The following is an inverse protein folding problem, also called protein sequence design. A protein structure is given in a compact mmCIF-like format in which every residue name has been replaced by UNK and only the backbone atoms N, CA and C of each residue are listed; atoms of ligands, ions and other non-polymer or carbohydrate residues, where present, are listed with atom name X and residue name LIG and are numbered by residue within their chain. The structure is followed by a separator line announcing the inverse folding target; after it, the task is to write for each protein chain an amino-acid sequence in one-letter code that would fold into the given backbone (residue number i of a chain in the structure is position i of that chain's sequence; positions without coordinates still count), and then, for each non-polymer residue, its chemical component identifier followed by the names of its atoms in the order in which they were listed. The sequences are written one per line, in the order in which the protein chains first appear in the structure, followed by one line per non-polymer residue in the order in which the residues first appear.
data_IF_798460943586
#
_entry.id   IF_798460943586
#
_cell.length_a   1.000
_cell.length_b   1.000
_cell.length_c   1.000
_cell.angle_alpha   90.00
_cell.angle_beta   90.00
_cell.angle_gamma   90.00
#
_symmetry.space_group_name_H-M   'P 1'
#
loop_
_entity.id
_entity.type
_entity.pdbx_description
1 polymer ?
#
# COMPACT_ATOMS: atom_id res chain seq x y z
N UNK A 1 -44.90 11.75 -64.80
CA UNK A 1 -44.72 10.78 -63.13
C UNK A 1 -44.13 12.08 -62.32
N UNK A 2 -44.15 12.59 -61.59
CA UNK A 2 -43.56 13.56 -60.54
C UNK A 2 -42.92 14.76 -60.68
N UNK A 3 -43.66 15.86 -60.36
CA UNK A 3 -43.64 16.59 -59.38
C UNK A 3 -42.08 17.81 -59.09
N UNK A 4 -42.23 18.65 -58.84
CA UNK A 4 -42.02 20.14 -58.54
C UNK A 4 -40.61 19.87 -56.96
N UNK A 5 -39.84 20.44 -56.79
CA UNK A 5 -39.41 21.66 -55.92
C UNK A 5 -38.51 22.49 -56.30
N UNK A 6 -38.48 23.59 -55.86
CA UNK A 6 -37.50 25.31 -55.76
C UNK A 6 -36.31 24.82 -54.65
N UNK A 7 -35.77 25.29 -54.90
CA UNK A 7 -34.76 26.12 -53.94
C UNK A 7 -34.71 27.45 -54.00
N UNK A 8 -34.78 28.67 -53.84
CA UNK A 8 -34.19 29.49 -53.78
C UNK A 8 -33.58 30.29 -52.38
N UNK A 9 -31.93 31.40 -52.44
CA UNK A 9 -31.77 31.64 -51.09
C UNK A 9 -31.69 31.28 -49.72
N UNK A 10 -30.61 31.47 -49.23
CA UNK A 10 -29.86 32.49 -48.93
C UNK A 10 -28.79 32.27 -47.09
N UNK A 11 -27.67 33.18 -47.30
CA UNK A 11 -26.64 33.34 -46.56
C UNK A 11 -27.10 33.70 -44.88
N UNK A 12 -26.37 32.49 -43.95
CA UNK A 12 -26.64 33.14 -42.53
C UNK A 12 -25.09 31.90 -42.15
N UNK A 13 -24.73 32.90 -41.35
CA UNK A 13 -23.15 32.25 -41.01
C UNK A 13 -22.81 31.22 -39.94
N UNK A 14 -22.23 30.72 -40.32
CA UNK A 14 -21.02 29.86 -39.47
C UNK A 14 -20.84 29.99 -38.00
N UNK A 15 -21.52 30.24 -36.91
CA UNK A 15 -21.19 30.38 -35.73
C UNK A 15 -20.39 28.89 -35.44
N UNK A 16 -18.92 29.17 -34.61
CA UNK A 16 -18.62 28.03 -34.86
C UNK A 16 -18.53 27.65 -32.80
N UNK A 17 -19.31 26.81 -32.77
CA UNK A 17 -19.67 26.30 -31.57
C UNK A 17 -18.11 25.34 -31.02
N UNK A 18 -17.26 26.13 -30.70
CA UNK A 18 -16.04 25.46 -30.09
C UNK A 18 -16.23 24.31 -29.03
N UNK A 19 -16.15 23.55 -29.35
CA UNK A 19 -15.95 22.46 -28.77
C UNK A 19 -15.27 22.02 -27.25
N UNK A 20 -15.86 22.99 -25.85
CA UNK A 20 -15.20 23.05 -24.44
C UNK A 20 -14.93 21.99 -23.84
N UNK A 21 -13.70 20.95 -24.03
CA UNK A 21 -13.44 20.00 -23.57
C UNK A 21 -13.82 20.12 -22.04
N UNK A 22 -13.94 18.74 -21.06
CA UNK A 22 -13.49 19.00 -19.74
C UNK A 22 -12.79 19.75 -19.31
N UNK A 23 -11.69 19.41 -19.55
CA UNK A 23 -10.26 20.20 -18.89
C UNK A 23 -10.51 21.40 -19.37
N UNK A 24 -10.93 22.17 -20.42
CA UNK A 24 -11.17 23.69 -19.99
C UNK A 24 -12.06 23.81 -19.10
N UNK A 25 -12.92 22.94 -19.01
CA UNK A 25 -13.98 23.40 -17.95
C UNK A 25 -13.62 23.32 -16.49
N UNK A 26 -11.99 22.46 -16.20
CA UNK A 26 -11.45 22.57 -14.86
C UNK A 26 -10.72 23.80 -14.78
N UNK A 27 -10.36 24.26 -15.74
CA UNK A 27 -9.06 25.44 -16.25
C UNK A 27 -10.08 26.48 -15.62
N UNK A 28 -11.32 26.65 -16.08
CA UNK A 28 -12.76 27.64 -15.97
C UNK A 28 -12.97 27.84 -14.93
N UNK A 29 -13.19 26.42 -13.52
CA UNK A 29 -13.59 26.22 -12.21
C UNK A 29 -12.28 26.62 -11.65
N UNK A 30 -11.10 26.99 -12.29
CA UNK A 30 -9.76 27.39 -11.58
C UNK A 30 -8.88 25.96 -11.35
N UNK A 31 -7.78 26.53 -12.21
CA UNK A 31 -7.25 25.21 -12.02
C UNK A 31 -6.16 24.58 -11.02
N UNK A 32 -6.36 25.81 -9.66
CA UNK A 32 -5.67 25.21 -8.60
C UNK A 32 -6.36 26.03 -7.58
N UNK A 33 -8.03 26.44 -7.23
CA UNK A 33 -8.44 27.09 -6.61
C UNK A 33 -8.42 26.84 -5.32
N UNK A 34 -9.35 27.96 -4.44
CA UNK A 34 -8.83 27.10 -2.86
C UNK A 34 -9.33 25.66 -2.40
N UNK A 35 -10.40 25.26 -3.71
CA UNK A 35 -11.22 24.14 -2.92
C UNK A 35 -9.83 22.96 -3.29
N UNK A 36 -8.96 22.91 -4.50
CA UNK A 36 -8.25 21.89 -4.64
C UNK A 36 -6.94 22.16 -3.81
N UNK A 37 -6.48 23.08 -3.25
CA UNK A 37 -5.39 22.99 -2.63
C UNK A 37 -6.15 22.86 -1.03
N UNK A 38 -7.10 22.44 -0.59
CA UNK A 38 -7.99 22.33 0.79
C UNK A 38 -7.60 20.33 0.26
N UNK A 39 -8.22 20.31 -0.65
CA UNK A 39 -8.53 18.93 -1.03
C UNK A 39 -7.27 17.88 -0.99
N UNK A 40 -6.14 18.54 -2.09
CA UNK A 40 -4.72 18.29 -1.89
C UNK A 40 -3.85 18.38 -0.15
N UNK A 41 -4.06 19.28 0.41
CA UNK A 41 -3.73 19.23 1.26
C UNK A 41 -4.84 18.01 2.70
N UNK A 42 -5.33 18.28 2.55
CA UNK A 42 -6.43 16.94 3.42
C UNK A 42 -5.99 15.36 2.97
N UNK A 43 -5.99 15.48 1.44
CA UNK A 43 -5.77 13.40 1.19
C UNK A 43 -4.54 13.44 1.28
N UNK A 44 -3.11 14.11 1.00
CA UNK A 44 -2.16 14.24 1.38
C UNK A 44 -1.59 13.83 3.00
N UNK A 45 -1.99 14.22 4.20
CA UNK A 45 -2.64 14.40 5.17
C UNK A 45 -2.71 12.98 5.98
N UNK A 46 -3.76 13.01 4.97
CA UNK A 46 -5.11 11.14 5.22
C UNK A 46 -3.92 10.49 5.13
N UNK A 47 -3.37 10.68 3.64
CA UNK A 47 -2.32 9.17 3.04
C UNK A 47 -1.12 9.29 3.83
N UNK A 48 -0.58 10.08 4.33
CA UNK A 48 0.25 10.12 5.22
C UNK A 48 0.66 9.25 6.73
N UNK A 49 -0.62 9.28 7.25
CA UNK A 49 -1.10 8.78 8.02
C UNK A 49 -1.48 7.49 8.45
N UNK A 50 -2.16 7.22 7.26
CA UNK A 50 -2.92 5.64 7.06
C UNK A 50 -1.77 4.86 6.22
N UNK A 51 -0.81 4.76 5.47
CA UNK A 51 -0.25 4.12 5.02
C UNK A 51 1.17 3.55 5.76
N UNK A 52 1.63 4.55 6.90
CA UNK A 52 2.63 3.52 7.48
C UNK A 52 1.67 2.68 8.43
N UNK A 53 0.60 2.39 8.78
CA UNK A 53 0.19 1.27 9.87
C UNK A 53 0.64 -0.13 8.94
N UNK A 54 0.61 -0.05 7.43
CA UNK A 54 1.60 -1.36 6.89
C UNK A 54 2.72 -1.94 7.88
N UNK A 55 3.36 -1.01 8.22
CA UNK A 55 5.13 -1.18 9.01
C UNK A 55 5.06 -1.00 10.06
N UNK A 56 3.92 -0.44 10.73
CA UNK A 56 3.58 -0.77 12.08
C UNK A 56 3.93 -1.66 13.21
N UNK A 57 4.03 -2.88 12.88
CA UNK A 57 4.14 -4.14 13.16
C UNK A 57 5.96 -4.27 13.59
N UNK A 58 6.09 -3.46 12.16
CA UNK A 58 8.00 -4.00 12.89
C UNK A 58 8.19 -3.00 13.95
N UNK A 59 7.72 -2.05 14.77
CA UNK A 59 7.97 -1.48 16.10
C UNK A 59 6.68 -2.44 17.17
N UNK A 60 5.30 -3.02 16.85
CA UNK A 60 4.83 -3.34 17.78
C UNK A 60 4.76 -4.51 17.81
N UNK A 61 5.61 -5.54 16.97
CA UNK A 61 5.85 -6.91 17.45
C UNK A 61 7.15 -7.19 17.04
N UNK A 62 8.40 -6.12 17.77
CA UNK A 62 10.01 -6.11 18.16
C UNK A 62 9.95 -7.69 18.85
N UNK A 63 10.69 -8.47 18.57
CA UNK A 63 11.22 -9.35 19.96
C UNK A 63 12.13 -8.80 21.05
N UNK A 64 12.25 -8.19 22.22
CA UNK A 64 12.75 -7.94 22.60
C UNK A 64 13.67 -9.33 23.32
N UNK A 65 14.82 -8.65 24.01
CA UNK A 65 16.00 -10.05 24.92
C UNK A 65 14.78 -11.12 25.28
N UNK A 66 14.69 -12.04 25.87
CA UNK A 66 14.23 -12.96 26.29
C UNK A 66 15.30 -13.68 27.21
N UNK A 67 14.97 -14.55 28.21
CA UNK A 67 15.33 -15.84 28.72
C UNK A 67 14.37 -16.24 29.36
N UNK A 68 14.17 -17.96 29.64
CA UNK A 68 13.07 -19.07 30.04
C UNK A 68 12.99 -17.78 31.98
N UNK A 69 11.69 -18.21 32.26
CA UNK A 69 11.70 -17.68 33.96
C UNK A 69 12.38 -18.98 34.54
N UNK A 70 12.76 -18.73 35.44
CA UNK A 70 13.81 -19.70 36.52
C UNK A 70 13.13 -19.07 37.68
N UNK A 71 12.55 -20.51 38.48
CA UNK A 71 11.67 -20.27 40.04
C UNK A 71 12.68 -19.73 40.97
N UNK A 72 13.88 -20.12 40.82
CA UNK A 72 15.06 -19.75 42.13
C UNK A 72 15.05 -18.14 42.10
N UNK A 73 14.96 -18.10 40.81
CA UNK A 73 15.46 -16.74 40.49
C UNK A 73 14.31 -15.73 40.84
N UNK A 74 13.41 -15.84 39.73
CA UNK A 74 12.29 -15.11 39.95
C UNK A 74 11.14 -14.89 40.61
N UNK A 75 10.83 -15.93 41.78
CA UNK A 75 9.87 -15.53 42.76
C UNK A 75 10.28 -14.85 43.60
N UNK A 76 9.75 -14.26 43.72
CA UNK A 76 9.38 -12.56 44.80
C UNK A 76 9.80 -13.19 46.01
N UNK A 77 9.64 -14.67 46.61
CA UNK A 77 9.68 -14.75 47.82
C UNK A 77 10.61 -15.62 48.50
N UNK A 78 11.83 -15.57 47.94
CA UNK A 78 13.33 -16.30 48.49
C UNK A 78 14.19 -14.63 48.42
N UNK A 79 13.90 -13.75 47.70
CA UNK A 79 15.17 -12.68 47.94
C UNK A 79 15.32 -12.24 49.97
N UNK A 80 14.31 -12.44 50.55
CA UNK A 80 14.48 -11.79 52.16
C UNK A 80 15.17 -12.49 53.28
N UNK A 81 15.20 -13.68 52.80
CA UNK A 81 15.82 -14.38 54.26
C UNK A 81 17.04 -15.43 54.09
N UNK A 82 18.20 -15.38 53.79
CA UNK A 82 19.26 -16.60 53.56
C UNK A 82 19.84 -16.68 52.44
N UNK A 83 19.94 -16.06 51.34
CA UNK A 83 21.20 -16.27 50.15
C UNK A 83 22.27 -15.19 49.85
N UNK A 84 23.04 -14.13 50.33
CA UNK A 84 24.00 -13.51 50.50
C UNK A 84 25.18 -14.22 49.36
N UNK A 85 25.04 -15.61 48.96
CA UNK A 85 26.35 -15.90 48.81
C UNK A 85 26.09 -16.29 46.95
N UNK A 86 25.20 -16.43 46.57
CA UNK A 86 25.07 -16.69 44.99
C UNK A 86 24.38 -15.04 44.26
N UNK A 87 25.54 -15.17 42.90
CA UNK A 87 25.00 -13.90 42.12
C UNK A 87 23.98 -14.26 41.12
N UNK A 88 22.83 -13.26 40.45
CA UNK A 88 22.05 -13.26 39.54
C UNK A 88 22.69 -14.65 38.64
N UNK A 89 23.84 -14.18 38.31
CA UNK A 89 24.58 -14.76 36.62
C UNK A 89 25.25 -16.45 37.12
N UNK A 90 25.19 -16.43 38.23
CA UNK A 90 25.38 -17.50 38.73
C UNK A 90 23.90 -18.53 38.89
N UNK A 91 23.09 -17.71 39.48
CA UNK A 91 21.79 -18.87 38.94
C UNK A 91 21.17 -18.62 37.65
N UNK A 92 21.53 -17.78 36.82
CA UNK A 92 21.26 -18.09 35.62
C UNK A 92 22.54 -19.36 34.89
N UNK A 93 23.45 -19.45 35.26
CA UNK A 93 24.10 -20.68 34.29
C UNK A 93 24.20 -21.83 34.89
N UNK A 94 23.50 -22.10 36.62
CA UNK A 94 22.84 -23.37 36.49
C UNK A 94 21.86 -23.90 36.07
N UNK A 95 20.83 -23.10 35.91
CA UNK A 95 19.43 -23.05 34.89
C UNK A 95 19.41 -22.94 33.35
N UNK A 96 20.30 -22.29 32.89
CA UNK A 96 20.12 -22.34 31.24
C UNK A 96 21.41 -22.75 30.64
N UNK A 97 21.65 -23.52 29.93
CA UNK A 97 22.45 -24.16 28.87
C UNK A 97 22.87 -22.85 28.02
N UNK A 98 24.21 -22.81 27.59
CA UNK A 98 24.52 -21.79 26.57
C UNK A 98 24.45 -22.71 25.58
N UNK A 99 24.09 -21.82 24.40
CA UNK A 99 23.99 -21.98 23.30
C UNK A 99 25.39 -21.77 22.15
N UNK A 100 25.79 -22.42 20.91
CA UNK A 100 26.58 -22.36 20.24
C UNK A 100 27.77 -21.03 20.53
N UNK A 101 26.91 -19.66 20.49
CA UNK A 101 27.90 -18.47 21.09
C UNK A 101 28.24 -18.31 22.03
N UNK A 102 28.26 -19.26 22.92
CA UNK A 102 28.46 -19.25 24.40
C UNK A 102 27.86 -18.10 25.09
N UNK A 103 26.61 -17.74 24.94
CA UNK A 103 25.44 -17.02 25.53
C UNK A 103 24.49 -18.09 25.73
N UNK A 104 23.50 -17.75 27.31
CA UNK A 104 22.23 -18.40 27.86
C UNK A 104 20.90 -18.72 26.73
N UNK A 105 20.81 -19.86 26.36
CA UNK A 105 19.74 -20.37 25.18
C UNK A 105 18.42 -19.57 25.75
N UNK A 106 17.92 -18.88 24.34
CA UNK A 106 17.00 -18.37 24.75
C UNK A 106 15.33 -18.94 25.31
N UNK A 107 15.78 -20.57 24.45
CA UNK A 107 14.71 -21.18 24.32
C UNK A 107 14.15 -21.99 25.09
N UNK A 108 15.42 -22.65 25.82
CA UNK A 108 15.34 -23.68 26.41
C UNK A 108 15.88 -23.21 28.01
N UNK A 109 15.75 -24.39 29.03
CA UNK A 109 16.20 -24.49 30.23
C UNK A 109 16.49 -26.07 30.60
N UNK A 110 17.44 -26.04 31.89
CA UNK A 110 17.86 -27.36 32.49
C UNK A 110 16.20 -27.69 32.78
N UNK A 111 16.08 -29.25 32.88
CA UNK A 111 15.09 -29.94 33.38
C UNK A 111 15.21 -29.62 35.13
N UNK A 112 16.93 -29.75 35.67
CA UNK A 112 16.90 -29.63 37.09
C UNK A 112 18.35 -28.85 37.03
N UNK A 113 18.29 -27.91 38.14
CA UNK A 113 19.31 -26.90 38.49
C UNK A 113 20.75 -27.45 38.20
N UNK A 114 21.54 -27.23 37.60
CA UNK A 114 22.93 -27.92 37.64
C UNK A 114 23.82 -27.57 38.28
N UNK A 115 23.22 -27.68 39.70
CA UNK A 115 24.55 -26.70 40.94
C UNK A 115 26.34 -27.24 40.48
N UNK A 116 26.58 -28.56 40.26
CA UNK A 116 27.67 -28.62 39.59
C UNK A 116 28.67 -27.89 38.93
N UNK A 117 27.63 -27.15 37.85
CA UNK A 117 28.06 -25.99 36.92
C UNK A 117 29.03 -24.40 37.83
N UNK A 118 28.74 -24.34 39.02
CA UNK A 118 29.68 -23.34 39.87
C UNK A 118 30.36 -24.08 40.58
N UNK A 119 30.87 -24.96 40.15
CA UNK A 119 32.11 -25.99 40.83
C UNK A 119 33.47 -26.96 40.04
N UNK A 120 33.79 -25.64 39.18
CA UNK A 120 35.16 -25.78 38.11
C UNK A 120 35.99 -26.33 38.67
N UNK A 121 36.50 -27.20 40.06
CA UNK A 121 37.12 -27.51 40.88
C UNK A 121 37.21 -29.55 40.88
N UNK A 122 35.90 -30.20 40.59
CA UNK A 122 35.69 -31.33 40.71
C UNK A 122 35.92 -32.11 38.94
N UNK A 123 36.78 -33.19 39.44
CA UNK A 123 36.77 -34.08 38.07
C UNK A 123 35.71 -35.04 38.25
N UNK A 124 34.41 -34.95 37.65
CA UNK A 124 33.48 -35.49 37.57
C UNK A 124 33.38 -36.37 36.44
N UNK A 125 32.73 -38.02 37.01
CA UNK A 125 33.17 -39.03 35.68
C UNK A 125 31.67 -38.86 34.91
N UNK A 126 31.90 -39.34 33.36
CA UNK A 126 30.84 -39.24 32.46
C UNK A 126 29.40 -38.98 32.82
N UNK A 127 29.81 -37.42 32.11
CA UNK A 127 28.18 -36.71 33.04
C UNK A 127 27.54 -37.00 31.41
N UNK A 128 26.33 -37.86 31.37
CA UNK A 128 25.40 -37.93 30.14
C UNK A 128 24.86 -36.09 29.90
N UNK A 129 24.37 -35.81 29.02
CA UNK A 129 24.70 -34.51 28.06
C UNK A 129 23.19 -34.06 29.34
N UNK A 130 23.26 -33.01 30.08
CA UNK A 130 22.03 -32.57 30.76
C UNK A 130 20.88 -32.22 30.40
N UNK A 131 19.51 -32.66 30.54
CA UNK A 131 18.87 -33.25 30.18
C UNK A 131 17.75 -31.39 30.05
N UNK A 132 18.03 -31.06 28.92
CA UNK A 132 16.74 -29.42 28.79
C UNK A 132 15.38 -29.93 28.30
N UNK A 133 14.60 -28.71 28.76
CA UNK A 133 13.55 -28.76 28.14
C UNK A 133 12.76 -27.39 27.85
N UNK A 134 12.00 -27.29 27.36
CA UNK A 134 11.19 -25.76 26.96
C UNK A 134 10.85 -25.06 27.91
N UNK A 135 11.04 -23.62 27.62
CA UNK A 135 10.37 -23.01 29.19
C UNK A 135 9.23 -22.82 29.25
N UNK A 136 8.68 -23.77 30.36
CA UNK A 136 7.48 -24.10 30.18
C UNK A 136 6.83 -23.36 31.24
N UNK A 137 7.60 -22.55 32.02
CA UNK A 137 6.64 -21.70 33.33
C UNK A 137 7.22 -20.17 32.55
N UNK A 138 7.08 -19.93 31.81
CA UNK A 138 6.80 -18.62 31.12
C UNK A 138 8.50 -17.98 30.70
N UNK A 139 8.62 -16.80 30.12
CA UNK A 139 9.59 -16.09 29.72
C UNK A 139 9.97 -14.80 30.91
N UNK A 140 11.11 -14.50 30.75
CA UNK A 140 11.39 -12.84 31.28
C UNK A 140 12.17 -12.07 30.57
N UNK A 141 11.28 -10.98 29.46
CA UNK A 141 11.93 -10.02 28.82
C UNK A 141 12.62 -8.74 29.68
N UNK A 142 13.84 -8.40 28.62
CA UNK A 142 14.32 -6.94 28.50
C UNK A 142 13.50 -5.70 28.72
N UNK A 143 13.20 -5.09 29.45
CA UNK A 143 12.44 -3.77 29.03
C UNK A 143 12.57 -2.88 29.00
N UNK A 144 14.07 -2.41 28.88
CA UNK A 144 14.85 -1.39 28.09
C UNK A 144 14.70 -0.65 27.09
N UNK A 145 14.35 -1.11 26.21
CA UNK A 145 13.96 -0.87 24.52
C UNK A 145 12.19 -0.81 24.94
N UNK A 146 11.94 -1.63 25.24
CA UNK A 146 10.55 -1.79 24.62
C UNK A 146 9.42 -2.04 25.86
N UNK A 147 8.79 -1.08 26.42
CA UNK A 147 8.17 -2.05 27.82
C UNK A 147 7.01 -3.25 27.65
N UNK A 148 6.38 -3.33 26.53
CA UNK A 148 5.04 -4.20 25.89
C UNK A 148 5.25 -3.80 24.66
N UNK A 149 5.01 -5.20 23.62
CA UNK A 149 5.32 -5.43 22.51
C UNK A 149 4.04 -6.54 22.32
N UNK A 150 3.35 -6.64 21.02
CA UNK A 150 2.67 -8.11 20.77
C UNK A 150 3.30 -9.08 21.23
N UNK A 151 4.71 -9.26 20.88
CA UNK A 151 5.57 -10.53 21.43
C UNK A 151 5.73 -11.22 22.82
N UNK A 152 5.99 -10.05 23.31
CA UNK A 152 5.37 -10.36 25.21
C UNK A 152 4.41 -10.44 25.78
N UNK A 153 3.08 -9.71 25.03
CA UNK A 153 2.33 -9.73 25.66
C UNK A 153 1.21 -11.57 25.59
N UNK A 154 1.53 -12.13 24.44
CA UNK A 154 1.10 -13.58 23.99
C UNK A 154 2.07 -14.69 23.84
N UNK A 155 3.51 -14.20 24.58
CA UNK A 155 4.91 -15.16 24.02
C UNK A 155 5.19 -15.54 22.79
N UNK A 156 5.44 -15.21 21.73
CA UNK A 156 5.05 -15.61 20.69
C UNK A 156 6.45 -15.33 20.41
N UNK A 157 7.85 -16.43 20.92
CA UNK A 157 9.15 -16.51 21.32
C UNK A 157 9.15 -17.98 20.52
N UNK A 158 10.37 -18.33 20.07
CA UNK A 158 11.18 -19.41 20.16
C UNK A 158 10.18 -20.71 18.97
N UNK A 159 9.31 -21.74 19.47
CA UNK A 159 8.11 -22.51 18.53
C UNK A 159 7.65 -22.06 17.93
N UNK A 160 6.76 -20.48 19.01
CA UNK A 160 5.58 -19.76 18.83
C UNK A 160 5.82 -18.44 17.70
N UNK A 161 7.38 -18.56 17.51
CA UNK A 161 7.90 -17.05 16.78
C UNK A 161 7.62 -16.93 15.24
N UNK A 162 7.32 -18.30 14.67
CA UNK A 162 6.27 -18.14 13.39
C UNK A 162 5.06 -17.92 13.35
N UNK A 163 4.21 -17.44 14.56
CA UNK A 163 2.97 -16.47 14.72
C UNK A 163 3.21 -15.14 14.27
N UNK A 164 4.33 -14.40 14.97
CA UNK A 164 4.58 -13.07 14.50
C UNK A 164 4.53 -13.06 13.24
N UNK A 165 4.82 -13.68 12.22
CA UNK A 165 4.69 -12.90 10.78
C UNK A 165 3.59 -13.57 9.90
N UNK A 166 2.42 -14.04 11.04
CA UNK A 166 1.25 -14.19 10.60
C UNK A 166 0.35 -13.29 10.82
N UNK A 167 0.40 -11.73 11.68
CA UNK A 167 -0.52 -10.90 11.38
C UNK A 167 0.37 -10.06 10.48
N UNK A 168 1.86 -9.95 10.02
CA UNK A 168 1.55 -9.14 8.56
C UNK A 168 1.30 -9.82 7.40
N UNK A 169 1.24 -11.22 7.53
CA UNK A 169 0.35 -12.00 6.89
C UNK A 169 -1.01 -11.37 6.55
N UNK A 170 -1.46 -11.37 7.62
CA UNK A 170 -3.15 -11.58 7.93
C UNK A 170 -3.65 -10.02 7.30
N UNK A 171 -2.56 -8.86 7.65
CA UNK A 171 -2.59 -7.53 6.86
C UNK A 171 -2.43 -7.67 5.55
N UNK A 172 -1.98 -8.55 4.61
CA UNK A 172 -1.35 -8.33 3.46
C UNK A 172 -2.20 -8.75 2.50
N UNK A 173 -3.21 -10.27 3.02
CA UNK A 173 -3.95 -10.64 2.01
C UNK A 173 -5.66 -9.81 2.19
N UNK A 174 -5.26 -9.63 3.41
CA UNK A 174 -6.46 -8.09 3.61
C UNK A 174 -6.54 -7.09 2.23
N UNK A 175 -5.33 -6.43 2.05
CA UNK A 175 -5.39 -5.59 0.99
C UNK A 175 -5.19 -6.03 -0.25
N UNK A 176 -4.61 -7.41 -0.11
CA UNK A 176 -5.25 -7.84 -1.62
C UNK A 176 -6.53 -7.67 -2.03
N UNK A 177 -7.18 -8.52 -1.31
CA UNK A 177 -8.72 -8.49 -1.09
C UNK A 177 -9.56 -7.15 -1.07
N UNK A 178 -9.13 -6.42 -0.14
CA UNK A 178 -9.73 -4.90 -0.34
C UNK A 178 -9.66 -4.11 -1.77
N UNK A 179 -8.52 -4.31 -2.45
CA UNK A 179 -7.85 -3.70 -3.52
C UNK A 179 -8.86 -4.18 -5.02
N UNK A 180 -9.13 -5.57 -4.61
CA UNK A 180 -10.34 -6.55 -6.13
C UNK A 180 -11.35 -5.91 -5.37
N UNK A 181 -12.22 -6.19 -4.18
CA UNK A 181 -13.72 -6.19 -4.05
C UNK A 181 -13.88 -3.90 -4.03
N UNK A 182 -13.11 -3.57 -3.64
CA UNK A 182 -13.32 -1.86 -3.27
C UNK A 182 -12.66 -1.06 -4.71
N UNK A 183 -12.24 -1.76 -5.64
CA UNK A 183 -11.61 -1.19 -6.77
C UNK A 183 -12.67 -1.60 -7.62
N UNK A 184 -13.72 -2.68 -7.64
CA UNK A 184 -15.47 -2.59 -8.27
C UNK A 184 -15.92 -1.53 -7.81
N UNK A 185 -16.26 -1.95 -6.56
CA UNK A 185 -17.11 -0.90 -6.02
C UNK A 185 -16.94 0.65 -6.13
N UNK A 186 -15.83 1.25 -6.37
CA UNK A 186 -15.49 2.41 -6.27
C UNK A 186 -16.15 3.27 -7.54
N UNK A 187 -15.81 2.02 -8.93
CA UNK A 187 -16.65 2.25 -10.09
C UNK A 187 -17.88 2.24 -10.25
N UNK A 188 -18.15 1.56 -9.25
CA UNK A 188 -20.23 1.34 -9.01
C UNK A 188 -20.50 2.45 -8.19
N UNK A 189 -20.03 2.45 -7.04
CA UNK A 189 -21.23 3.30 -6.37
C UNK A 189 -20.52 4.80 -5.73
N UNK A 190 -19.21 5.24 -6.30
CA UNK A 190 -18.61 6.59 -6.37
C UNK A 190 -17.39 6.52 -5.41
N UNK A 191 -16.21 7.36 -5.90
CA UNK A 191 -14.85 7.51 -4.98
C UNK A 191 -14.97 8.20 -3.27
N UNK A 192 -15.76 8.75 -3.58
CA UNK A 192 -16.05 9.15 -1.73
C UNK A 192 -16.78 8.45 -0.67
N UNK A 193 -17.51 7.72 -1.94
CA UNK A 193 -18.34 6.77 -0.97
C UNK A 193 -17.47 5.82 -0.11
N UNK A 194 -16.70 5.00 -1.08
CA UNK A 194 -16.03 4.15 -0.79
C UNK A 194 -14.70 4.41 0.05
N UNK A 195 -14.41 5.76 -0.27
CA UNK A 195 -13.10 6.65 0.71
C UNK A 195 -13.57 6.39 1.99
N UNK A 196 -14.95 6.51 2.30
CA UNK A 196 -15.78 7.28 3.80
C UNK A 196 -16.01 5.84 4.36
N UNK A 197 -16.28 4.56 3.55
CA UNK A 197 -17.06 3.71 4.20
C UNK A 197 -15.00 2.65 4.74
N UNK A 198 -14.40 3.16 3.71
CA UNK A 198 -13.27 2.54 3.94
C UNK A 198 -12.53 2.92 5.21
N UNK A 199 -12.35 4.50 5.23
CA UNK A 199 -12.00 5.09 6.32
C UNK A 199 -12.46 4.75 7.79
N UNK A 200 -14.07 4.86 7.46
CA UNK A 200 -14.43 4.25 8.78
C UNK A 200 -14.01 2.61 9.36
N UNK A 201 -13.99 2.06 8.33
CA UNK A 201 -13.76 0.92 8.87
C UNK A 201 -12.51 0.51 9.13
N UNK A 202 -11.64 1.27 8.58
CA UNK A 202 -9.85 1.28 9.13
C UNK A 202 -10.28 1.82 10.47
N UNK A 203 -10.35 3.06 10.75
CA UNK A 203 -10.19 3.56 12.01
C UNK A 203 -10.91 2.57 13.43
N UNK A 204 -12.56 2.22 12.80
CA UNK A 204 -12.92 0.96 13.72
C UNK A 204 -11.74 -0.04 13.74
N UNK A 205 -11.27 -0.76 12.53
CA UNK A 205 -10.61 -2.04 13.20
C UNK A 205 -9.50 -1.59 13.68
N UNK A 206 -8.42 -0.49 13.77
CA UNK A 206 -7.59 -0.45 14.05
C UNK A 206 -7.63 0.11 16.07
N UNK A 207 -8.62 0.47 15.82
CA UNK A 207 -8.90 1.02 17.09
C UNK A 207 -9.25 -0.03 18.55
N UNK A 208 -9.79 -1.07 17.88
CA UNK A 208 -10.07 -2.00 17.94
C UNK A 208 -8.95 -2.61 18.52
N UNK A 209 -8.29 -3.24 17.37
CA UNK A 209 -7.07 -4.11 17.69
C UNK A 209 -6.17 -3.72 19.08
N UNK A 210 -6.24 -2.54 19.14
CA UNK A 210 -5.61 -1.86 20.31
C UNK A 210 -5.80 -2.29 21.74
N UNK A 211 -7.32 -2.65 22.08
CA UNK A 211 -7.44 -3.55 22.80
C UNK A 211 -8.08 -5.10 22.78
N UNK A 212 -7.34 -5.79 21.86
CA UNK A 212 -7.28 -7.07 21.12
C UNK A 212 -6.77 -8.13 22.35
N UNK A 213 -8.12 -8.38 22.56
CA UNK A 213 -8.01 -10.01 23.78
C UNK A 213 -7.31 -11.54 23.99
N UNK A 214 -7.05 -11.01 22.32
CA UNK A 214 -6.35 -12.30 21.89
C UNK A 214 -5.73 -12.35 20.96
N UNK A 215 -4.52 -12.90 20.33
CA UNK A 215 -3.77 -13.09 19.19
C UNK A 215 -4.66 -13.14 18.01
N UNK A 216 -5.43 -13.86 17.66
CA UNK A 216 -6.18 -14.43 16.29
C UNK A 216 -7.67 -13.43 16.43
N UNK A 217 -7.85 -12.53 17.12
CA UNK A 217 -8.43 -11.27 17.45
C UNK A 217 -8.04 -10.21 16.72
N UNK A 218 -6.43 -10.43 17.19
CA UNK A 218 -5.86 -9.29 16.36
C UNK A 218 -5.48 -9.20 15.24
N UNK A 219 -5.22 -10.70 14.59
CA UNK A 219 -4.97 -10.95 13.33
C UNK A 219 -6.06 -10.64 12.48
N UNK A 220 -7.04 -10.76 13.09
CA UNK A 220 -8.69 -11.00 12.61
C UNK A 220 -9.20 -9.28 12.17
N UNK A 221 -8.63 -8.51 13.06
CA UNK A 221 -8.81 -7.16 13.04
C UNK A 221 -7.98 -6.43 12.04
N UNK A 222 -6.42 -7.03 11.98
CA UNK A 222 -5.51 -6.61 10.81
C UNK A 222 -5.79 -6.98 9.57
N UNK A 223 -6.54 -7.99 9.45
CA UNK A 223 -6.81 -8.67 8.45
C UNK A 223 -8.07 -7.59 7.49
N UNK A 224 -8.85 -7.12 8.39
CA UNK A 224 -9.89 -6.13 7.82
C UNK A 224 -9.53 -4.83 7.93
N UNK A 225 -8.36 -4.21 9.04
CA UNK A 225 -8.05 -2.95 8.20
C UNK A 225 -7.49 -2.98 6.93
N UNK A 226 -6.27 -4.35 6.62
CA UNK A 226 -5.66 -4.18 5.48
C UNK A 226 -6.76 -3.89 4.36
N UNK A 227 -7.87 -5.03 4.02
CA UNK A 227 -8.70 -4.11 3.42
C UNK A 227 -9.31 -3.07 3.33
N UNK A 228 -9.19 -2.19 4.19
CA UNK A 228 -9.53 -1.04 4.17
C UNK A 228 -8.41 0.28 3.33
N UNK A 229 -7.08 0.09 3.55
CA UNK A 229 -5.62 0.57 3.46
C UNK A 229 -5.29 0.75 1.71
N UNK A 230 -5.68 -0.25 1.04
CA UNK A 230 -5.51 -0.04 -0.38
C UNK A 230 -6.83 0.88 -1.01
N UNK A 231 -8.11 0.93 -0.45
CA UNK A 231 -9.10 1.37 -1.08
C UNK A 231 -9.14 2.97 -0.67
N UNK A 232 -8.73 3.02 0.28
CA UNK A 232 -8.33 4.51 0.77
C UNK A 232 -7.13 5.46 -0.25
N UNK A 233 -5.82 4.79 0.27
CA UNK A 233 -5.16 5.45 -1.04
C UNK A 233 -5.49 5.61 -2.27
N UNK A 234 -6.01 4.63 -3.09
CA UNK A 234 -6.30 4.34 -4.63
C UNK A 234 -7.60 5.71 -4.44
N UNK A 235 -8.52 5.36 -3.92
CA UNK A 235 -9.88 6.73 -3.97
C UNK A 235 -8.80 7.89 -3.67
N UNK A 236 -8.08 8.25 -2.71
CA UNK A 236 -7.65 9.46 -2.14
C UNK A 236 -6.78 10.19 -3.53
N UNK A 237 -5.89 9.10 -4.34
CA UNK A 237 -5.18 9.23 -5.54
C UNK A 237 -6.21 9.89 -6.71
N UNK A 238 -7.44 9.14 -6.95
CA UNK A 238 -8.12 9.08 -8.10
C UNK A 238 -8.88 10.23 -7.72
N UNK A 239 -9.62 10.71 -6.48
CA UNK A 239 -9.96 12.25 -6.47
C UNK A 239 -9.30 13.38 -6.84
N UNK A 240 -7.42 13.45 -6.14
CA UNK A 240 -6.95 13.92 -6.43
C UNK A 240 -6.92 14.59 -8.19
N UNK A 241 -6.21 13.61 -8.95
CA UNK A 241 -6.29 13.47 -9.92
C UNK A 241 -7.42 13.67 -10.39
N UNK A 242 -8.64 13.73 -10.77
CA UNK A 242 -9.63 13.56 -11.42
C UNK A 242 -10.55 15.32 -10.87
N UNK A 243 -9.83 15.75 -10.43
CA UNK A 243 -9.97 17.67 -10.35
C UNK A 243 -8.94 18.38 -10.32
N UNK A 244 -8.03 17.70 -10.26
CA UNK A 244 -6.66 18.71 -10.63
C UNK A 244 -6.99 18.54 -12.57
N UNK A 245 -5.87 19.97 -12.87
CA UNK A 245 -5.78 20.25 -14.45
C UNK A 245 -4.22 19.40 -14.68
N UNK A 246 -4.51 18.74 -16.14
CA UNK A 246 -3.33 18.03 -16.39
C UNK A 246 -2.40 19.09 -16.59
N UNK A 247 -1.70 20.26 -16.43
CA UNK A 247 -1.01 21.16 -16.19
C UNK A 247 -0.39 20.86 -14.75
N UNK A 248 -0.98 20.44 -13.44
CA UNK A 248 -0.32 20.35 -12.33
C UNK A 248 -0.34 18.90 -11.95
N UNK A 249 -0.58 17.75 -13.04
CA UNK A 249 -1.03 16.44 -12.76
C UNK A 249 0.63 15.54 -12.38
N UNK A 250 1.30 16.01 -13.00
CA UNK A 250 3.11 15.56 -12.22
C UNK A 250 3.12 16.23 -11.45
N UNK A 251 3.21 17.33 -10.85
CA UNK A 251 3.34 18.05 -9.32
C UNK A 251 2.25 16.71 -8.15
N UNK A 252 1.39 16.96 -8.42
CA UNK A 252 0.29 15.95 -7.78
C UNK A 252 0.97 14.38 -7.50
N UNK A 253 1.17 13.93 -8.59
CA UNK A 253 1.17 12.34 -8.65
C UNK A 253 2.92 12.83 -7.87
N UNK A 254 4.06 13.43 -8.04
CA UNK A 254 5.35 13.58 -7.24
C UNK A 254 4.70 13.73 -5.35
N UNK A 255 3.74 14.85 -5.59
CA UNK A 255 3.53 15.04 -4.24
C UNK A 255 2.65 14.11 -3.12
N UNK A 256 1.96 13.38 -4.26
CA UNK A 256 1.65 11.73 -3.72
C UNK A 256 2.19 10.55 -2.97
N UNK A 257 3.69 10.71 -4.20
CA UNK A 257 4.77 9.92 -3.70
C UNK A 257 5.16 10.49 -2.37
N UNK A 258 5.48 11.29 -2.25
CA UNK A 258 6.01 12.26 -0.75
C UNK A 258 5.05 11.76 0.76
N UNK A 259 4.11 11.71 0.67
CA UNK A 259 3.07 11.14 2.09
C UNK A 259 3.32 10.19 2.36
N UNK A 260 3.65 9.06 2.39
CA UNK A 260 4.03 7.87 2.46
C UNK A 260 5.38 7.65 3.60
N UNK A 261 5.96 8.71 2.84
CA UNK A 261 7.73 8.61 3.56
C UNK A 261 7.40 9.42 4.74
N UNK A 262 6.79 10.74 4.49
CA UNK A 262 6.94 11.65 6.14
C UNK A 262 6.13 10.64 6.96
N UNK A 263 5.13 10.01 6.42
CA UNK A 263 4.13 9.38 7.50
C UNK A 263 5.22 8.48 8.01
N UNK A 264 6.06 7.57 7.73
CA UNK A 264 7.21 6.15 8.10
C UNK A 264 7.88 7.58 9.01
N UNK A 265 8.38 9.09 8.66
CA UNK A 265 9.36 9.44 9.75
C UNK A 265 8.47 9.71 11.13
N UNK A 266 7.31 9.79 10.82
CA UNK A 266 6.15 10.17 12.11
C UNK A 266 6.07 9.30 12.61
N UNK A 267 5.90 8.03 12.19
CA UNK A 267 5.48 6.32 12.88
C UNK A 267 7.02 6.13 13.66
N UNK A 268 8.47 6.25 13.22
CA UNK A 268 9.45 6.02 13.61
C UNK A 268 9.21 7.04 14.96
N UNK A 269 9.34 7.99 14.39
CA UNK A 269 9.42 9.15 15.37
C UNK A 269 8.83 9.00 17.03
N UNK A 270 6.55 8.63 16.67
CA UNK A 270 6.06 7.97 17.69
C UNK A 270 6.76 6.56 18.07
N UNK A 271 7.47 5.78 17.68
CA UNK A 271 7.46 4.55 18.09
C UNK A 271 8.65 4.79 19.11
N UNK A 272 9.67 6.26 18.93
CA UNK A 272 10.83 6.31 19.78
C UNK A 272 9.74 6.69 21.40
N UNK A 273 9.27 7.42 21.03
CA UNK A 273 8.47 8.19 22.26
C UNK A 273 7.25 7.20 23.08
N UNK A 274 6.65 6.34 22.48
CA UNK A 274 5.97 5.38 22.84
C UNK A 274 6.19 3.70 22.99
N UNK A 275 6.78 3.30 24.22
CA UNK A 275 7.45 2.07 24.28
C UNK A 275 6.21 0.93 24.67
N UNK A 276 5.07 1.37 24.45
CA UNK A 276 3.86 0.09 24.82
C UNK A 276 3.01 0.37 23.30
N UNK A 277 3.02 -0.74 22.61
CA UNK A 277 2.02 -1.14 21.40
C UNK A 277 1.60 -0.71 21.57
N UNK A 278 -0.10 -0.65 22.48
CA UNK A 278 -1.42 -0.04 23.03
C UNK A 278 -1.15 1.40 22.34
N UNK A 279 -0.63 2.24 23.38
CA UNK A 279 -0.19 3.55 23.20
C UNK A 279 -0.19 4.20 21.72
N UNK A 280 1.12 3.16 20.74
CA UNK A 280 1.60 3.56 19.90
C UNK A 280 0.36 3.37 18.44
N UNK A 281 -0.47 2.51 18.78
CA UNK A 281 -1.15 2.08 18.12
C UNK A 281 -2.40 3.09 17.85
N UNK A 282 -3.03 3.56 18.97
CA UNK A 282 -4.03 4.06 19.56
C UNK A 282 -3.62 5.48 18.80
N UNK A 283 -2.71 6.02 19.38
CA UNK A 283 -1.89 7.10 18.58
C UNK A 283 -2.11 7.80 16.59
N UNK A 284 -2.04 6.66 16.39
CA UNK A 284 -1.47 6.57 15.36
C UNK A 284 -2.92 6.30 14.48
N UNK A 285 -4.32 5.43 15.03
CA UNK A 285 -5.24 5.38 15.12
C UNK A 285 -6.63 6.24 15.06
N UNK A 286 -6.64 6.81 16.56
CA UNK A 286 -7.68 8.03 17.04
C UNK A 286 -7.35 9.43 15.65
N UNK A 287 -6.56 9.44 15.14
CA UNK A 287 -6.73 10.80 14.28
C UNK A 287 -7.36 10.30 12.68
N UNK A 288 -7.59 9.34 12.53
CA UNK A 288 -8.65 8.98 11.43
C UNK A 288 -9.83 9.60 12.49
N UNK A 289 -10.81 9.50 13.00
CA UNK A 289 -11.73 9.52 13.36
C UNK A 289 -12.05 11.06 13.19
N UNK A 290 -11.40 11.91 13.30
CA UNK A 290 -11.25 13.62 12.90
C UNK A 290 -10.92 13.68 11.36
N UNK A 291 -10.40 12.53 10.18
CA UNK A 291 -10.28 13.01 9.04
C UNK A 291 -12.05 12.73 8.56
N UNK A 292 -12.44 12.10 9.18
CA UNK A 292 -14.36 11.11 8.81
C UNK A 292 -14.67 12.74 8.48
N UNK A 293 -14.68 13.16 9.90
CA UNK A 293 -15.59 14.83 9.60
C UNK A 293 -15.19 15.86 8.37
N UNK A 294 -13.79 15.89 8.14
CA UNK A 294 -13.53 16.04 7.07
C UNK A 294 -13.84 15.95 5.76
N UNK A 295 -13.75 14.90 5.55
CA UNK A 295 -14.42 14.31 4.02
C UNK A 295 -15.69 14.60 3.76
N UNK A 296 -16.51 15.27 4.52
CA UNK A 296 -17.93 15.74 4.35
C UNK A 296 -17.46 16.98 3.42
N UNK A 297 -16.60 18.11 3.47
CA UNK A 297 -16.01 19.26 2.49
C UNK A 297 -15.82 18.65 1.27
N UNK A 298 -15.06 17.24 1.09
CA UNK A 298 -14.69 16.74 -0.34
C UNK A 298 -16.08 16.96 -1.47
N UNK A 299 -15.75 16.69 -2.36
CA UNK A 299 -16.67 16.91 -3.76
C UNK A 299 -16.73 15.50 -3.84
N UNK A 300 -17.68 14.62 -4.75
CA UNK A 300 -17.37 13.60 -5.49
C UNK A 300 -16.99 13.65 -6.57
N UNK A 301 -16.37 12.81 -7.69
CA UNK A 301 -15.47 12.82 -9.38
C UNK A 301 -16.74 13.42 -9.82
N UNK A 302 -16.60 14.92 -10.79
CA UNK A 302 -17.48 15.34 -11.63
C UNK A 302 -17.16 14.71 -13.17
N UNK A 303 -16.27 14.06 -12.98
CA UNK A 303 -15.45 13.46 -13.97
C UNK A 303 -16.34 11.64 -14.29
N UNK A 304 -16.49 11.37 -13.10
CA UNK A 304 -17.54 10.27 -12.90
C UNK A 304 -18.63 10.10 -12.80
N UNK A 305 -19.21 11.03 -12.31
CA UNK A 305 -20.98 11.57 -12.09
C UNK A 305 -21.51 11.67 -13.94
N UNK A 306 -20.60 12.36 -14.43
CA UNK A 306 -20.93 12.17 -16.40
C UNK A 306 -21.36 11.35 -16.59
N UNK A 307 -19.64 10.14 -16.21
CA UNK A 307 -19.52 8.74 -17.04
C UNK A 307 -20.95 8.12 -16.80
N UNK A 308 -21.22 8.20 -15.28
CA UNK A 308 -22.09 7.08 -14.36
C UNK A 308 -23.69 7.24 -15.00
N UNK A 309 -23.93 8.43 -15.88
CA UNK A 309 -25.16 9.05 -16.65
C UNK A 309 -26.03 9.96 -15.07
N UNK A 310 -24.98 10.17 -14.64
CA UNK A 310 -26.19 11.48 -13.31
C UNK A 310 -25.63 12.70 -13.19
N UNK A 311 -25.49 13.29 -14.45
CA UNK A 311 -25.04 14.30 -14.98
C UNK A 311 -25.70 15.81 -14.08
N UNK A 312 -26.79 15.93 -13.55
CA UNK A 312 -27.54 16.65 -12.13
C UNK A 312 -26.40 16.47 -11.20
N UNK A 313 -26.08 15.67 -10.96
CA UNK A 313 -25.63 15.58 -9.87
C UNK A 313 -23.80 16.19 -9.92
N UNK A 314 -23.69 15.45 -10.92
CA UNK A 314 -21.89 16.30 -11.40
C UNK A 314 -22.08 17.98 -11.23
N UNK A 315 -23.14 18.21 -12.02
CA UNK A 315 -23.28 19.82 -11.97
C UNK A 315 -23.55 20.36 -10.64
N UNK A 316 -24.16 19.89 -9.80
CA UNK A 316 -24.43 20.33 -8.41
C UNK A 316 -22.76 20.20 -7.99
N UNK A 317 -21.98 19.28 -8.05
CA UNK A 317 -21.03 19.16 -7.43
C UNK A 317 -19.64 20.29 -7.65
N UNK A 318 -19.76 20.62 -9.20
CA UNK A 318 -19.22 21.78 -10.09
C UNK A 318 -20.02 23.13 -9.92
N UNK A 319 -20.78 23.40 -9.49
CA UNK A 319 -21.18 24.44 -8.85
C UNK A 319 -20.63 24.85 -7.52
N UNK A 320 -20.91 23.88 -6.40
CA UNK A 320 -20.53 23.92 -4.90
C UNK A 320 -18.37 24.01 -5.01
N UNK A 321 -18.17 23.46 -6.24
CA UNK A 321 -16.67 23.80 -6.03
C UNK A 321 -16.38 25.32 -6.55
N UNK A 322 -16.61 26.12 -7.88
CA UNK A 322 -16.98 27.11 -8.23
C UNK A 322 -17.25 28.21 -7.64
N UNK A 323 -18.05 27.80 -6.32
CA UNK A 323 -18.45 28.89 -5.24
C UNK A 323 -17.64 28.72 -4.17
N UNK A 324 -16.87 28.00 -4.23
CA UNK A 324 -15.99 27.35 -3.12
C UNK A 324 -14.71 28.47 -3.36
N UNK A 325 -14.12 28.60 -4.93
CA UNK A 325 -13.43 29.07 -6.04
C UNK A 325 -13.70 30.40 -5.79
N UNK A 326 -15.02 30.89 -5.63
CA UNK A 326 -14.86 32.70 -5.52
C UNK A 326 -15.64 32.67 -6.55
N UNK A 327 -16.17 32.24 -7.51
CA UNK A 327 -16.91 32.38 -8.75
C UNK A 327 -17.95 32.92 -8.46
N UNK A 328 -18.75 34.01 -9.15
CA UNK A 328 -20.11 34.30 -8.99
C UNK A 328 -20.64 34.22 -10.41
N UNK A 329 -20.41 34.01 -11.29
CA UNK A 329 -21.09 33.96 -12.61
C UNK A 329 -21.32 32.59 -13.63
N UNK A 330 -21.28 31.51 -12.65
CA UNK A 330 -21.03 29.95 -13.09
C UNK A 330 -22.21 29.97 -13.50
N UNK A 331 -23.75 30.45 -13.35
CA UNK A 331 -25.20 29.60 -13.32
C UNK A 331 -25.38 29.54 -15.06
N UNK A 332 -25.12 30.51 -16.02
CA UNK A 332 -25.70 30.11 -17.46
C UNK A 332 -25.09 28.89 -18.01
N UNK A 333 -23.84 28.36 -17.88
CA UNK A 333 -23.31 27.43 -18.69
C UNK A 333 -23.31 25.86 -18.86
N UNK A 334 -24.58 25.63 -17.62
CA UNK A 334 -24.63 24.63 -17.75
C UNK A 334 -25.08 22.84 -18.16
N UNK A 335 -26.55 23.50 -18.38
CA UNK A 335 -27.14 22.25 -19.38
C UNK A 335 -27.00 22.05 -20.71
N UNK A 336 -27.16 22.86 -21.08
CA UNK A 336 -26.64 22.11 -22.43
C UNK A 336 -25.11 21.45 -22.87
N UNK A 337 -24.11 21.88 -22.35
CA UNK A 337 -23.35 21.55 -21.93
C UNK A 337 -22.87 19.95 -22.02
N UNK A 338 -23.51 19.47 -20.60
CA UNK A 338 -23.39 18.37 -19.99
C UNK A 338 -24.45 17.22 -21.01
N UNK A 339 -25.10 17.85 -21.44
CA UNK A 339 -26.36 16.72 -22.78
C UNK A 339 -25.44 16.56 -24.00
N UNK A 340 -24.13 17.88 -24.47
CA UNK A 340 -23.38 17.58 -25.29
C UNK A 340 -22.02 16.39 -25.00
N UNK A 341 -22.09 16.65 -24.17
CA UNK A 341 -20.54 15.42 -23.44
C UNK A 341 -20.75 13.77 -23.49
N UNK A 342 -22.64 13.90 -22.80
CA UNK A 342 -22.86 12.72 -23.14
C UNK A 342 -23.47 11.86 -24.74
N UNK A 343 -23.14 12.91 -25.51
CA UNK A 343 -22.96 12.95 -27.15
C UNK A 343 -21.49 12.20 -27.61
N UNK A 344 -20.75 13.32 -27.26
CA UNK A 344 -19.45 12.83 -27.89
C UNK A 344 -18.52 12.70 -26.78
N UNK A 345 -17.84 10.85 -26.49
CA UNK A 345 -16.99 10.93 -26.30
C UNK A 345 -16.33 10.70 -27.34
N UNK A 346 -15.14 10.85 -27.83
CA UNK A 346 -13.96 10.44 -28.64
C UNK A 346 -12.72 11.49 -28.45
N UNK A 347 -12.51 10.84 -28.11
CA UNK A 347 -10.22 11.82 -27.96
C UNK A 347 -9.81 12.91 -28.25
N UNK A 348 -8.95 13.00 -27.72
CA UNK A 348 -7.88 13.96 -27.94
C UNK A 348 -6.45 14.01 -27.30
N UNK A 349 -4.96 14.05 -28.31
CA UNK A 349 -3.67 13.78 -28.31
C UNK A 349 -3.46 14.74 -28.14
N UNK A 350 -1.79 15.02 -27.76
CA UNK A 350 -1.13 16.05 -28.44
C UNK A 350 -0.58 16.96 -26.68
N UNK A 351 0.63 17.06 -26.28
CA UNK A 351 1.23 17.74 -25.53
C UNK A 351 2.70 16.86 -24.53
N UNK A 352 2.93 15.99 -25.90
CA UNK A 352 4.19 15.17 -25.64
C UNK A 352 5.35 15.88 -25.31
N UNK A 353 6.11 17.11 -26.22
CA UNK A 353 7.04 17.52 -26.83
C UNK A 353 7.61 18.50 -25.84
N UNK A 354 7.16 19.10 -24.88
CA UNK A 354 7.70 19.88 -23.71
C UNK A 354 8.49 19.32 -22.60
N UNK A 355 7.11 17.92 -22.24
CA UNK A 355 7.89 17.08 -20.88
C UNK A 355 9.15 16.62 -21.31
N UNK A 356 9.91 16.74 -22.58
CA UNK A 356 10.78 16.00 -22.93
C UNK A 356 11.98 16.40 -22.10
N UNK A 357 11.64 17.67 -22.11
CA UNK A 357 12.97 18.72 -21.83
C UNK A 357 13.40 18.64 -20.66
N UNK A 358 12.39 18.22 -19.79
CA UNK A 358 12.23 18.49 -18.08
C UNK A 358 12.19 17.46 -17.24
N UNK A 359 13.16 16.35 -18.38
CA UNK A 359 12.96 14.58 -17.36
C UNK A 359 14.38 13.78 -17.92
N UNK A 360 15.48 14.95 -17.53
CA UNK A 360 16.58 14.70 -17.42
C UNK A 360 17.66 14.96 -16.54
N UNK A 361 16.52 14.92 -15.30
CA UNK A 361 17.83 15.05 -14.55
C UNK A 361 17.34 14.28 -12.36
N UNK A 362 16.43 13.30 -13.08
CA UNK A 362 16.21 12.58 -11.75
C UNK A 362 16.17 11.17 -11.83
N UNK A 363 16.67 10.49 -12.69
CA UNK A 363 16.60 8.93 -12.66
C UNK A 363 17.48 8.09 -12.71
N UNK A 364 16.78 6.62 -11.70
CA UNK A 364 17.02 5.28 -11.96
C UNK A 364 16.14 4.79 -10.76
N UNK A 365 15.37 5.37 -10.14
CA UNK A 365 14.38 4.31 -9.01
C UNK A 365 13.22 4.61 -9.00
N UNK A 366 12.56 5.87 -9.84
CA UNK A 366 11.01 5.80 -9.71
C UNK A 366 10.79 6.05 -11.23
N UNK A 367 11.83 5.60 -12.34
CA UNK A 367 10.77 5.52 -13.65
C UNK A 367 10.53 4.28 -13.98
N UNK A 368 10.95 2.47 -13.38
CA UNK A 368 10.61 1.64 -13.69
C UNK A 368 9.19 1.43 -12.93
N UNK A 369 8.54 1.94 -11.93
CA UNK A 369 7.15 1.79 -11.60
C UNK A 369 6.15 3.06 -12.28
N UNK A 370 7.11 4.08 -12.80
CA UNK A 370 6.24 5.11 -13.69
C UNK A 370 6.14 4.38 -15.02
N UNK A 371 7.04 3.62 -15.62
CA UNK A 371 6.90 2.87 -16.94
C UNK A 371 5.91 1.66 -16.95
N UNK A 372 6.11 0.98 -16.36
CA UNK A 372 5.35 -0.14 -16.02
C UNK A 372 4.13 0.06 -15.96
N UNK A 373 3.64 1.48 -14.65
CA UNK A 373 1.99 1.43 -14.62
C UNK A 373 1.48 2.39 -16.14
N UNK A 374 2.73 3.21 -16.46
CA UNK A 374 2.27 3.47 -17.48
C UNK A 374 2.08 2.57 -18.94
N UNK A 375 2.58 1.63 -19.19
CA UNK A 375 2.33 0.57 -20.60
C UNK A 375 1.24 -0.58 -20.00
N UNK A 376 1.11 -0.63 -18.58
CA UNK A 376 -0.11 -1.09 -17.88
C UNK A 376 -1.37 -0.69 -17.94
N UNK A 377 -1.33 0.59 -18.08
CA UNK A 377 -2.04 1.46 -18.73
C UNK A 377 -2.65 1.21 -19.89
N UNK A 378 -1.84 1.00 -21.05
CA UNK A 378 -1.58 1.21 -22.51
C UNK A 378 -1.96 -0.32 -22.63
N UNK A 379 -1.69 -1.06 -21.96
CA UNK A 379 -1.97 -2.33 -22.28
C UNK A 379 -3.20 -2.99 -22.30
N UNK A 380 -3.83 -2.77 -21.00
CA UNK A 380 -4.99 -2.59 -20.04
C UNK A 380 -6.33 -1.94 -20.74
N UNK A 381 -6.99 -2.93 -21.54
CA UNK A 381 -8.61 -2.20 -21.78
C UNK A 381 -9.22 -1.58 -20.37
N UNK A 382 -10.10 -0.34 -20.78
CA UNK A 382 -10.46 0.15 -19.52
C UNK A 382 -11.48 -0.32 -18.63
N UNK A 383 -11.98 -1.41 -19.54
CA UNK A 383 -12.92 -1.87 -18.74
C UNK A 383 -12.57 -3.31 -17.23
N UNK A 384 -11.16 -3.86 -17.97
CA UNK A 384 -10.36 -4.62 -16.71
C UNK A 384 -9.19 -3.72 -16.14
N UNK A 385 -9.05 -2.62 -16.43
CA UNK A 385 -7.92 -1.92 -16.01
C UNK A 385 -7.35 -1.69 -14.56
N UNK A 386 -8.79 -1.41 -13.84
CA UNK A 386 -8.62 -1.51 -12.50
C UNK A 386 -8.07 -2.65 -12.01
N UNK A 387 -8.81 -3.88 -12.51
CA UNK A 387 -8.48 -5.42 -11.62
C UNK A 387 -7.24 -5.81 -11.81
N UNK A 388 -6.74 -5.47 -13.25
CA UNK A 388 -5.19 -5.99 -13.63
C UNK A 388 -4.19 -5.25 -13.00
N UNK A 389 -4.54 -3.73 -12.88
CA UNK A 389 -3.48 -2.47 -11.80
C UNK A 389 -3.76 -3.39 -10.84
N UNK A 390 -4.55 -3.74 -10.45
CA UNK A 390 -4.97 -4.55 -8.53
C UNK A 390 -3.83 -5.49 -8.30
N UNK A 391 -3.79 -6.86 -9.77
CA UNK A 391 -3.23 -7.87 -9.47
C UNK A 391 -1.87 -7.77 -9.92
N UNK A 392 -1.45 -6.42 -10.84
CA UNK A 392 -0.04 -5.86 -10.48
C UNK A 392 0.90 -5.51 -9.84
N UNK A 393 -0.15 -4.63 -8.61
CA UNK A 393 -0.09 -3.68 -7.58
C UNK A 393 0.75 -4.88 -6.59
N UNK A 394 -0.38 -6.12 -6.87
CA UNK A 394 0.09 -7.58 -5.85
C UNK A 394 1.30 -8.23 -6.21
N UNK A 395 1.44 -8.60 -7.53
CA UNK A 395 2.87 -9.14 -7.41
C UNK A 395 3.94 -7.82 -7.54
N UNK A 396 3.59 -6.77 -7.36
CA UNK A 396 4.64 -5.76 -6.98
C UNK A 396 5.17 -5.76 -5.31
N UNK A 397 3.76 -5.84 -4.67
CA UNK A 397 3.98 -5.86 -3.27
C UNK A 397 4.51 -7.40 -2.84
N UNK A 398 4.61 -8.22 -3.82
CA UNK A 398 4.42 -9.92 -3.59
C UNK A 398 6.59 -9.93 -3.48
N UNK A 399 7.58 -8.91 -4.02
CA UNK A 399 8.22 -8.96 -3.54
C UNK A 399 8.71 -8.22 -1.49
N UNK A 400 7.82 -7.75 -1.01
CA UNK A 400 7.72 -7.14 0.02
C UNK A 400 6.93 -8.72 0.79
N UNK A 401 6.56 -9.24 0.29
CA UNK A 401 6.10 -10.79 0.92
C UNK A 401 7.22 -11.71 0.95
N UNK A 402 7.77 -11.75 -0.10
CA UNK A 402 8.85 -12.41 0.24
C UNK A 402 10.06 -12.22 0.71
N UNK A 403 10.22 -11.23 1.26
CA UNK A 403 11.27 -10.49 1.71
C UNK A 403 11.67 -10.98 3.05
N UNK A 404 10.60 -10.80 3.99
CA UNK A 404 10.86 -11.64 5.58
C UNK A 404 11.26 -13.11 5.06
N UNK A 405 10.66 -14.17 4.27
CA UNK A 405 10.64 -14.91 4.27
C UNK A 405 12.55 -15.71 3.12
N UNK A 406 12.48 -14.56 2.65
CA UNK A 406 14.16 -14.76 1.98
C UNK A 406 15.17 -14.61 2.99
N UNK A 407 14.54 -13.51 4.26
CA UNK A 407 15.76 -13.19 4.63
C UNK A 407 15.32 -13.93 6.11
N UNK A 408 15.02 -15.10 5.84
CA UNK A 408 14.65 -15.98 7.00
C UNK A 408 15.68 -17.72 6.49
N UNK A 409 15.70 -17.17 5.44
CA UNK A 409 16.90 -17.78 4.65
C UNK A 409 18.89 -17.94 5.11
N UNK A 410 18.92 -16.51 5.65
CA UNK A 410 19.85 -16.19 6.17
C UNK A 410 20.30 -16.72 7.33
N UNK A 411 19.68 -17.79 8.44
CA UNK A 411 19.48 -18.86 9.27
C UNK A 411 20.18 -19.85 8.98
N UNK A 412 19.90 -20.20 7.86
CA UNK A 412 20.66 -21.63 7.00
C UNK A 412 22.42 -20.92 6.37
N UNK A 413 22.33 -20.04 5.52
CA UNK A 413 23.11 -19.64 4.42
C UNK A 413 23.03 -17.81 4.44
N UNK A 414 24.70 -17.29 5.36
CA UNK A 414 24.22 -15.96 5.03
C UNK A 414 24.20 -15.42 4.02
N UNK A 415 24.56 -15.60 3.01
CA UNK A 415 24.88 -15.18 1.73
C UNK A 415 23.49 -15.56 0.92
N UNK A 416 22.78 -16.47 0.92
CA UNK A 416 22.07 -16.90 -0.06
C UNK A 416 20.72 -15.64 -0.24
N UNK A 417 20.12 -15.27 0.62
CA UNK A 417 19.06 -14.14 0.67
C UNK A 417 19.62 -13.01 -0.52
N UNK A 418 20.93 -12.36 -0.47
CA UNK A 418 21.07 -11.42 -1.42
C UNK A 418 21.63 -12.50 -2.94
N UNK A 419 21.58 -13.75 -3.02
CA UNK A 419 21.44 -14.00 -4.13
C UNK A 419 20.47 -13.87 -5.05
N UNK A 420 19.15 -14.18 -3.71
CA UNK A 420 18.02 -14.69 -4.54
C UNK A 420 17.32 -12.83 -5.09
N UNK A 421 17.33 -11.81 -4.45
CA UNK A 421 17.66 -10.23 -4.45
C UNK A 421 18.18 -10.05 -5.72
N UNK A 422 18.91 -10.87 -6.15
CA UNK A 422 19.99 -10.08 -7.19
C UNK A 422 19.39 -10.97 -8.62
N UNK A 423 19.17 -12.14 -8.27
CA UNK A 423 18.88 -12.95 -9.42
C UNK A 423 16.96 -12.66 -9.51
N UNK A 424 16.37 -12.40 -8.57
CA UNK A 424 14.88 -11.41 -9.34
C UNK A 424 14.83 -10.72 -9.79
N UNK A 425 16.24 -9.87 -9.59
CA UNK A 425 16.07 -8.67 -9.82
C UNK A 425 16.38 -8.44 -11.78
N UNK A 426 17.55 -9.58 -11.97
CA UNK A 426 17.88 -9.80 -13.15
C UNK A 426 16.70 -10.94 -14.30
N UNK A 427 16.17 -11.50 -13.41
CA UNK A 427 14.88 -12.19 -14.12
C UNK A 427 13.92 -11.37 -14.35
N UNK A 428 13.44 -10.40 -13.61
CA UNK A 428 12.54 -9.05 -13.99
C UNK A 428 13.11 -8.15 -15.17
N UNK A 429 14.39 -7.79 -15.02
CA UNK A 429 15.27 -7.18 -16.50
C UNK A 429 14.70 -7.91 -17.31
N UNK A 430 15.12 -9.15 -17.72
CA UNK A 430 14.79 -9.84 -19.29
C UNK A 430 13.16 -9.96 -19.18
N UNK A 431 12.40 -9.91 -18.24
CA UNK A 431 11.09 -10.32 -18.19
C UNK A 431 10.45 -9.04 -19.21
N UNK A 432 10.94 -7.31 -19.05
CA UNK A 432 10.44 -6.46 -19.89
C UNK A 432 11.00 -6.61 -21.62
N UNK A 433 11.80 -7.67 -22.14
CA UNK A 433 12.17 -7.88 -23.27
C UNK A 433 10.36 -8.64 -23.77
N UNK A 434 9.72 -9.78 -23.24
CA UNK A 434 9.12 -10.30 -23.67
C UNK A 434 7.75 -8.99 -23.75
N UNK A 435 7.60 -8.01 -23.28
CA UNK A 435 6.69 -7.63 -23.50
C UNK A 435 6.42 -6.56 -24.51
N UNK A 436 5.44 -6.36 -25.33
CA UNK A 436 5.06 -6.12 -26.97
C UNK A 436 4.89 -4.77 -27.42
N UNK A 437 6.01 -4.32 -28.30
CA UNK A 437 6.27 -3.12 -28.77
C UNK A 437 4.84 -1.95 -29.30
N UNK A 438 4.35 -1.36 -28.52
CA UNK A 438 2.41 -0.73 -28.16
C UNK A 438 2.85 0.88 -29.37
N UNK A 439 4.00 0.95 -29.56
CA UNK A 439 4.34 2.52 -30.44
C UNK A 439 3.16 2.14 -31.68
N UNK A 440 2.38 3.32 -31.90
CA UNK A 440 1.94 3.78 -32.96
C UNK A 440 0.47 2.46 -33.29
N UNK A 441 0.33 1.68 -32.35
CA UNK A 441 -0.80 1.22 -32.07
C UNK A 441 -2.03 1.28 -31.93
N UNK A 442 -3.31 1.35 -32.15
CA UNK A 442 -5.07 1.68 -31.94
C UNK A 442 -4.68 0.60 -30.07
N UNK A 443 -5.10 1.83 -29.52
CA UNK A 443 -5.76 0.92 -27.80
C UNK A 443 -6.39 0.28 -28.29
N UNK A 444 -6.34 -0.95 -26.98
CA UNK A 444 -7.67 -1.79 -27.03
C UNK A 444 -8.96 -1.26 -26.23
N UNK A 445 -9.73 -1.26 -26.81
CA UNK A 445 -11.17 -0.45 -25.88
C UNK A 445 -11.69 -1.75 -25.60
N UNK A 446 -12.14 -3.01 -26.18
CA UNK A 446 -12.31 -4.40 -25.61
C UNK A 446 -11.74 -5.20 -25.44
N UNK A 447 -11.97 -6.63 -24.85
CA UNK A 447 -11.32 -8.00 -25.00
C UNK A 447 -11.31 -8.91 -26.38
N UNK A 448 -11.88 -8.37 -27.25
CA UNK A 448 -12.06 -8.45 -28.28
C UNK A 448 -11.81 -8.01 -29.52
N UNK A 449 -10.86 -6.88 -28.86
CA UNK A 449 -9.65 -5.85 -29.89
C UNK A 449 -8.36 -6.77 -29.51
N UNK A 450 -8.19 -7.10 -28.17
CA UNK A 450 -6.58 -7.92 -27.99
C UNK A 450 -7.05 -8.79 -28.57
N UNK A 451 -7.91 -9.95 -28.71
CA UNK A 451 -7.90 -10.71 -29.51
C UNK A 451 -7.55 -10.94 -30.75
N UNK A 452 -8.11 -9.90 -31.54
CA UNK A 452 -7.80 -9.65 -33.00
C UNK A 452 -6.02 -9.21 -33.04
N UNK A 453 -5.87 -8.65 -32.20
CA UNK A 453 -4.31 -7.59 -32.81
C UNK A 453 -3.50 -8.64 -32.26
N UNK A 454 -3.90 -10.20 -31.29
CA UNK A 454 -2.81 -10.84 -31.24
C UNK A 454 -2.44 -12.47 -32.58
N UNK A 455 -4.04 -12.38 -33.06
CA UNK A 455 -3.81 -12.56 -34.51
C UNK A 455 -3.30 -12.58 -35.48
N UNK A 456 -3.18 -10.59 -35.90
CA UNK A 456 -2.62 -10.23 -36.92
C UNK A 456 -1.39 -9.94 -36.32
N UNK A 457 -0.66 -9.74 -35.55
CA UNK A 457 0.52 -9.92 -34.67
C UNK A 457 1.81 -11.36 -35.27
N UNK A 458 0.80 -12.46 -34.83
CA UNK A 458 1.02 -13.92 -35.42
C UNK A 458 0.93 -13.90 -37.35
N UNK A 459 0.16 -13.35 -37.72
CA UNK A 459 0.03 -13.47 -39.08
C UNK A 459 1.57 -12.53 -39.88
N UNK A 460 1.99 -11.14 -38.89
CA UNK A 460 2.97 -10.68 -39.93
C UNK A 460 3.99 -11.27 -39.61
N UNK A 461 4.49 -11.64 -38.15
CA UNK A 461 5.81 -12.56 -37.83
C UNK A 461 5.44 -14.00 -38.96
N UNK A 462 4.58 -14.41 -39.84
CA UNK A 462 4.43 -15.32 -40.45
C UNK A 462 4.72 -15.07 -41.67
N UNK A 463 4.51 -13.75 -42.26
CA UNK A 463 4.70 -13.20 -43.49
C UNK A 463 5.99 -12.64 -44.05
N UNK A 464 6.81 -12.18 -42.64
CA UNK A 464 8.49 -11.86 -42.93
C UNK A 464 9.40 -12.48 -42.71
N UNK A 465 9.14 -14.14 -43.26
CA UNK A 465 10.84 -14.73 -43.75
C UNK A 465 11.06 -15.00 -45.45
N UNK A 466 10.13 -14.20 -45.92
CA UNK A 466 10.15 -13.59 -47.61
C UNK A 466 10.37 -12.31 -47.91
N UNK A 467 11.68 -11.52 -47.59
CA UNK A 467 11.80 -10.39 -48.13
C UNK A 467 12.60 -10.94 -49.37
N UNK A 468 12.20 -10.50 -50.23
CA UNK A 468 13.37 -10.29 -51.93
C UNK A 468 14.82 -9.99 -51.80
N UNK A 469 15.59 -10.95 -52.38
CA UNK A 469 16.81 -10.64 -53.16
C UNK A 469 15.95 -9.60 -54.17
N UNK A 470 16.76 -8.29 -54.14
CA UNK A 470 16.92 -7.66 -55.26
C UNK A 470 18.58 -6.53 -55.35
N UNK A 471 19.36 -7.52 -56.34
CA UNK A 471 20.45 -6.80 -56.96
C UNK A 471 20.58 -5.55 -57.10
N UNK A 472 21.39 -4.25 -57.04
CA UNK A 472 22.44 -4.51 -57.26
C UNK A 472 23.34 -3.43 -56.11
#
# INVERSE_FOLDING_TARGET
MALVTVKSLSPFGDSYSASMSFQELLNQVGSLGRFQIFQIVFLFLLNAIVIPHISMENFTAAIPNHRCWVPILDNDTAFDNGSRILSQDDLLRISIPLDSNLKLDKCRRFAQPQWHLLHLNGTFSNVTEPETEPCVDGWVYDRSNFLSTIVTEWDLVCESQALNSVTKFSLMIGLFIGSIICGHLSDRFGRKLILTCALLQFAITETCGAFAPSFFIYCSLRFLAGMSVEPITVNSHLLMLEWTSPKFLAMMTALSSCAPNIGFMILSGLAFLFRIWHHLQLTMSVPMFFFLIFIRWLSESARWLIVTNKPQKGLKELRKVAHMNGMKNFGDLTMEFVKFFCRGSHSQKMQTLRIIMATLAGGISSLCVGVSRLHTNELLPTTLRATAIGVIGFFGNSGVFLSPLFMLLATYYANLPWIFYGGFSIFNAFSVFLLPETKNQPLPDSTHDVGNNWKESRKGKKEDPIIKVTRF
#
